data_IF_955161994889
#
_entry.id   IF_955161994889
#
_cell.length_a   1.000
_cell.length_b   1.000
_cell.length_c   1.000
_cell.angle_alpha   90.00
_cell.angle_beta   90.00
_cell.angle_gamma   90.00
#
_symmetry.space_group_name_H-M   'P 1'
#
loop_
_entity.id
_entity.type
_entity.pdbx_description
1 polymer ?
#
# COMPACT_ATOMS: atom_id res chain seq x y z
N UNK A 1 24.45 16.94 6.67
CA UNK A 1 22.78 17.22 5.67
C UNK A 1 22.43 16.35 4.89
N UNK A 2 23.95 15.73 4.04
CA UNK A 2 23.64 15.16 2.66
C UNK A 2 23.44 13.15 3.63
N UNK A 3 24.11 12.77 4.67
CA UNK A 3 24.24 11.59 4.85
C UNK A 3 22.46 11.50 5.41
N UNK A 4 22.04 12.54 5.76
CA UNK A 4 20.80 11.92 6.25
C UNK A 4 19.32 11.66 4.90
N UNK A 5 19.73 12.91 3.82
CA UNK A 5 18.70 12.62 2.59
C UNK A 5 18.88 11.00 2.08
N UNK A 6 20.25 10.69 1.62
CA UNK A 6 20.71 9.30 1.25
C UNK A 6 19.85 8.48 2.17
N UNK A 7 19.97 8.12 3.25
CA UNK A 7 19.25 7.11 4.09
C UNK A 7 17.85 6.98 4.03
N UNK A 8 16.90 8.47 3.93
CA UNK A 8 15.47 8.72 3.89
C UNK A 8 15.60 8.25 1.94
N UNK A 9 16.39 8.57 1.14
CA UNK A 9 16.01 7.56 -0.03
C UNK A 9 16.12 6.41 -0.02
N UNK A 10 16.74 5.93 0.44
CA UNK A 10 17.16 4.07 0.60
C UNK A 10 16.26 3.56 1.64
N UNK A 11 15.39 3.86 2.57
CA UNK A 11 14.10 3.73 3.04
C UNK A 11 13.39 3.73 2.24
N UNK A 12 12.90 4.92 1.65
CA UNK A 12 11.48 4.97 0.71
C UNK A 12 11.72 4.00 -0.48
N UNK A 13 13.03 3.24 -1.15
CA UNK A 13 13.02 2.88 -2.22
C UNK A 13 12.84 1.27 -1.36
N UNK A 14 13.10 0.86 -0.06
CA UNK A 14 12.97 0.01 0.09
C UNK A 14 11.29 -0.68 0.32
N UNK A 15 10.70 0.88 1.22
CA UNK A 15 9.38 0.54 1.30
C UNK A 15 8.79 0.51 -0.43
N UNK A 16 9.08 0.82 -1.13
CA UNK A 16 8.24 0.83 -2.42
C UNK A 16 8.41 -0.60 -3.09
N UNK A 17 9.96 -0.85 -2.93
CA UNK A 17 10.02 -2.68 -3.26
C UNK A 17 9.50 -3.47 -2.85
N UNK A 18 8.85 -3.37 -1.13
CA UNK A 18 8.22 -4.29 -0.67
C UNK A 18 6.76 -4.24 -0.80
N UNK A 19 6.11 -2.76 -0.94
CA UNK A 19 4.77 -2.63 -1.27
C UNK A 19 4.52 -3.18 -2.34
N UNK A 20 5.63 -3.16 -3.33
CA UNK A 20 5.40 -3.66 -4.99
C UNK A 20 5.45 -5.41 -4.64
N UNK A 21 6.40 -5.84 -3.91
CA UNK A 21 6.59 -7.00 -3.87
C UNK A 21 5.00 -7.64 -3.19
N UNK A 22 4.56 -7.18 -2.47
CA UNK A 22 2.94 -7.48 -1.36
C UNK A 22 1.97 -7.40 -2.43
N UNK A 23 2.12 -7.03 -3.66
CA UNK A 23 1.38 -6.68 -4.69
C UNK A 23 1.45 -8.03 -5.52
N UNK A 24 2.77 -8.60 -5.96
CA UNK A 24 2.39 -9.64 -6.82
C UNK A 24 2.69 -11.20 -5.87
N UNK A 25 2.71 -10.90 -4.46
CA UNK A 25 2.31 -12.60 -3.74
C UNK A 25 1.14 -12.55 -4.27
N UNK A 26 0.05 -12.23 -4.44
CA UNK A 26 -0.80 -13.40 -5.10
C UNK A 26 -0.94 -13.90 -6.06
N UNK A 27 -0.21 -12.96 -7.33
CA UNK A 27 -0.17 -13.79 -8.57
C UNK A 27 1.04 -14.85 -8.51
N UNK A 28 1.63 -14.83 -7.74
CA UNK A 28 3.28 -15.75 -7.34
C UNK A 28 2.14 -16.82 -7.04
N UNK A 29 1.32 -16.80 -5.83
CA UNK A 29 0.67 -18.36 -4.93
C UNK A 29 -0.09 -18.66 -6.10
N UNK A 30 -0.91 -17.91 -6.82
CA UNK A 30 -1.84 -18.46 -7.79
C UNK A 30 -1.09 -19.03 -9.26
N UNK A 31 0.24 -18.82 -9.34
CA UNK A 31 1.03 -19.44 -10.57
C UNK A 31 1.88 -20.78 -10.03
N UNK A 32 2.20 -20.76 -8.29
CA UNK A 32 2.82 -22.03 -7.59
C UNK A 32 1.20 -23.34 -7.76
N UNK A 33 0.40 -22.41 -7.54
CA UNK A 33 -0.45 -23.44 -7.13
C UNK A 33 -1.34 -24.39 -8.51
N UNK A 34 -1.19 -22.89 -9.49
CA UNK A 34 -1.59 -23.60 -10.95
C UNK A 34 -0.21 -25.02 -11.51
N UNK A 35 1.12 -24.60 -11.16
CA UNK A 35 1.89 -25.70 -11.46
C UNK A 35 1.98 -26.67 -10.60
N UNK A 36 1.40 -26.56 -9.38
CA UNK A 36 1.20 -27.98 -8.51
C UNK A 36 0.00 -29.14 -9.49
N UNK A 37 -0.87 -28.19 -9.59
CA UNK A 37 -2.16 -29.20 -10.36
C UNK A 37 -1.65 -29.52 -11.58
N UNK A 38 -0.85 -28.79 -12.20
CA UNK A 38 -0.54 -29.71 -13.12
C UNK A 38 1.25 -30.58 -12.89
N UNK A 39 1.17 -30.82 -11.82
CA UNK A 39 2.00 -32.08 -11.25
C UNK A 39 3.55 -31.99 -11.19
N UNK A 40 4.09 -30.34 -11.15
CA UNK A 40 5.43 -29.97 -11.14
C UNK A 40 5.30 -30.27 -9.28
N UNK A 41 7.19 -30.57 -9.84
CA UNK A 41 7.27 -30.45 -7.86
C UNK A 41 7.56 -29.14 -7.57
N UNK A 42 8.02 -29.04 -6.40
CA UNK A 42 8.06 -27.81 -5.52
C UNK A 42 8.93 -27.10 -6.40
N UNK A 43 10.68 -27.77 -6.68
CA UNK A 43 11.53 -26.93 -7.54
C UNK A 43 11.32 -26.42 -8.61
N UNK A 44 10.74 -27.09 -9.40
CA UNK A 44 9.88 -26.85 -10.78
C UNK A 44 9.04 -25.95 -10.34
N UNK A 45 8.28 -25.83 -9.41
CA UNK A 45 7.14 -24.87 -9.28
C UNK A 45 8.11 -23.03 -8.79
N UNK A 46 9.35 -23.39 -8.65
CA UNK A 46 9.63 -22.26 -8.04
C UNK A 46 10.44 -21.53 -9.07
N UNK A 47 11.21 -22.46 -10.00
CA UNK A 47 11.67 -22.31 -11.21
C UNK A 47 10.88 -21.66 -12.25
N UNK A 48 9.49 -22.25 -12.23
CA UNK A 48 8.31 -21.41 -13.78
C UNK A 48 7.73 -19.95 -12.71
N UNK A 49 7.78 -19.93 -11.62
CA UNK A 49 6.99 -19.06 -10.96
C UNK A 49 8.20 -17.67 -11.92
N UNK A 50 9.56 -18.31 -11.12
CA UNK A 50 10.41 -16.89 -11.28
C UNK A 50 10.62 -16.86 -12.70
N UNK A 51 9.74 -17.33 -13.81
CA UNK A 51 10.11 -17.00 -14.94
C UNK A 51 8.82 -16.23 -15.46
N UNK A 52 7.90 -16.54 -14.83
CA UNK A 52 6.49 -15.85 -15.16
C UNK A 52 6.34 -14.65 -14.39
N UNK A 53 7.06 -14.56 -13.21
CA UNK A 53 6.48 -13.20 -12.72
C UNK A 53 7.51 -11.72 -12.75
N UNK A 54 7.36 -10.66 -12.47
CA UNK A 54 7.79 -9.32 -12.94
C UNK A 54 9.06 -9.61 -11.58
N UNK A 55 9.83 -8.40 -11.23
CA UNK A 55 10.92 -7.76 -10.34
C UNK A 55 9.60 -7.30 -9.31
N UNK A 56 9.36 -6.92 -8.42
CA UNK A 56 10.81 -7.99 -7.82
C UNK A 56 10.93 -9.03 -6.92
N UNK A 57 9.56 -9.78 -6.98
CA UNK A 57 9.12 -11.19 -6.86
C UNK A 57 9.80 -12.25 -7.79
N UNK A 58 10.36 -11.91 -8.93
CA UNK A 58 11.00 -12.65 -9.63
C UNK A 58 12.30 -12.79 -9.24
N UNK A 59 13.01 -12.03 -8.36
CA UNK A 59 14.46 -12.10 -7.99
C UNK A 59 14.17 -12.98 -6.82
N UNK A 60 13.48 -13.24 -5.80
CA UNK A 60 13.12 -14.02 -4.32
C UNK A 60 12.67 -15.27 -5.04
N UNK A 61 12.20 -15.55 -5.86
CA UNK A 61 11.89 -17.18 -6.45
C UNK A 61 13.23 -17.75 -7.13
N UNK A 62 13.28 -17.10 -7.90
CA UNK A 62 14.78 -17.20 -8.43
C UNK A 62 15.51 -17.86 -7.65
N UNK A 63 15.41 -17.01 -6.78
CA UNK A 63 16.83 -17.67 -5.43
C UNK A 63 16.49 -18.58 -4.95
N UNK A 64 15.40 -19.18 -4.46
CA UNK A 64 15.31 -20.77 -4.05
C UNK A 64 15.73 -21.50 -5.11
N UNK A 65 15.08 -21.29 -6.17
CA UNK A 65 15.45 -22.37 -7.83
C UNK A 65 17.06 -22.27 -7.94
N UNK A 66 18.12 -21.31 -7.53
CA UNK A 66 19.61 -20.94 -7.38
C UNK A 66 20.08 -22.19 -6.30
N UNK A 67 19.72 -21.98 -5.24
CA UNK A 67 20.31 -22.43 -3.95
C UNK A 67 20.17 -24.10 -3.92
N UNK A 68 18.82 -24.53 -4.71
CA UNK A 68 18.44 -25.78 -5.19
C UNK A 68 19.38 -26.55 -5.72
N UNK A 69 19.99 -25.37 -6.91
CA UNK A 69 20.72 -25.88 -8.57
C UNK A 69 22.23 -26.27 -7.71
N UNK A 70 22.35 -25.36 -6.58
CA UNK A 70 24.09 -25.16 -5.59
C UNK A 70 24.11 -26.79 -4.83
N UNK A 71 22.91 -26.98 -4.88
CA UNK A 71 22.58 -28.35 -3.96
C UNK A 71 22.21 -28.54 -2.49
N UNK A 72 21.53 -26.94 -2.15
CA UNK A 72 21.20 -26.96 -1.06
C UNK A 72 19.82 -27.79 -0.90
N UNK A 73 19.19 -28.26 0.18
CA UNK A 73 18.32 -28.68 0.93
C UNK A 73 16.74 -28.16 0.50
N UNK A 74 15.31 -28.34 0.25
CA UNK A 74 14.61 -27.61 0.18
C UNK A 74 14.15 -26.26 1.69
N UNK A 75 14.68 -27.21 2.35
CA UNK A 75 14.30 -26.43 4.23
C UNK A 75 15.44 -25.72 3.99
N UNK A 76 16.87 -25.66 3.44
CA UNK A 76 17.69 -24.53 3.65
C UNK A 76 17.07 -23.61 2.73
N UNK A 77 16.86 -23.99 1.65
CA UNK A 77 16.28 -22.75 0.34
C UNK A 77 15.07 -21.79 0.78
N UNK A 78 14.04 -22.93 1.93
CA UNK A 78 12.98 -21.62 2.33
C UNK A 78 13.59 -21.33 3.46
N UNK A 79 14.33 -21.74 3.98
CA UNK A 79 14.48 -20.46 4.94
C UNK A 79 15.37 -19.83 4.63
N UNK A 80 16.29 -19.40 3.56
CA UNK A 80 16.79 -18.59 2.95
C UNK A 80 15.96 -17.24 2.27
N UNK A 81 14.66 -18.12 1.93
CA UNK A 81 13.39 -17.25 1.32
C UNK A 81 13.20 -16.70 2.89
N UNK A 82 12.70 -16.99 3.67
CA UNK A 82 12.12 -16.23 4.31
C UNK A 82 12.63 -15.10 5.13
N UNK A 83 14.53 -15.49 5.24
CA UNK A 83 15.01 -14.37 5.90
C UNK A 83 15.32 -12.95 4.55
N UNK A 84 14.83 -13.34 3.19
CA UNK A 84 15.16 -12.53 2.18
C UNK A 84 13.67 -11.44 1.82
N UNK A 85 12.77 -12.48 1.94
CA UNK A 85 11.50 -11.98 1.21
C UNK A 85 10.81 -10.78 2.48
N UNK A 86 11.32 -10.70 3.98
CA UNK A 86 10.60 -9.93 4.48
C UNK A 86 9.05 -9.36 4.93
N UNK A 87 8.44 -9.96 4.01
CA UNK A 87 6.69 -10.42 4.81
C UNK A 87 6.46 -11.68 5.14
N UNK A 88 5.90 -11.47 6.09
CA UNK A 88 5.25 -12.52 6.92
C UNK A 88 4.20 -13.32 6.50
N UNK A 89 3.47 -12.86 5.75
CA UNK A 89 3.08 -13.84 4.99
C UNK A 89 3.55 -14.87 3.51
N UNK A 90 4.90 -14.07 3.15
CA UNK A 90 5.60 -15.12 2.44
C UNK A 90 6.47 -16.08 3.59
N UNK A 91 6.61 -15.82 4.60
CA UNK A 91 7.58 -16.80 5.60
C UNK A 91 6.35 -17.38 6.38
N UNK A 92 5.21 -17.14 6.37
CA UNK A 92 4.33 -18.27 6.77
C UNK A 92 3.89 -19.66 5.51
N UNK A 93 3.78 -19.28 4.08
CA UNK A 93 4.02 -19.94 3.30
C UNK A 93 5.71 -20.69 3.01
N UNK A 94 6.34 -20.34 3.50
CA UNK A 94 7.68 -20.93 3.52
C UNK A 94 7.54 -22.08 4.44
N UNK A 95 6.78 -21.69 5.53
CA UNK A 95 7.27 -22.75 6.84
C UNK A 95 5.82 -23.52 6.65
N UNK A 96 5.11 -23.24 6.00
CA UNK A 96 3.97 -24.08 5.61
C UNK A 96 4.21 -25.01 4.16
N UNK A 97 4.95 -24.69 3.49
CA UNK A 97 5.79 -25.85 2.32
C UNK A 97 6.75 -26.26 2.84
N UNK A 98 7.26 -26.05 3.59
CA UNK A 98 8.68 -26.32 4.09
C UNK A 98 7.83 -28.02 4.99
N UNK A 99 6.80 -27.82 6.08
CA UNK A 99 5.63 -28.83 6.76
C UNK A 99 5.82 -29.64 5.79
N UNK A 100 4.81 -29.61 4.65
CA UNK A 100 4.24 -30.50 3.55
C UNK A 100 4.53 -30.92 2.59
N UNK A 101 6.05 -30.42 2.52
CA UNK A 101 7.30 -31.18 1.64
C UNK A 101 8.05 -32.02 2.55
N UNK A 102 7.80 -32.39 3.80
CA UNK A 102 9.05 -33.25 5.02
C UNK A 102 7.59 -33.86 5.00
N UNK A 103 6.41 -33.99 5.08
CA UNK A 103 4.87 -34.75 5.12
C UNK A 103 4.52 -35.30 4.10
N UNK A 104 5.22 -34.88 3.08
CA UNK A 104 4.27 -35.59 1.36
C UNK A 104 3.10 -35.25 1.41
N UNK A 105 2.45 -34.16 1.78
CA UNK A 105 1.59 -33.19 2.21
C UNK A 105 1.03 -32.61 0.03
N UNK A 106 -0.30 -32.07 0.14
CA UNK A 106 -0.25 -31.65 -0.93
C UNK A 106 -0.65 -29.91 -0.44
N UNK A 107 0.45 -29.23 -0.80
CA UNK A 107 0.59 -27.80 -0.63
C UNK A 107 -0.29 -26.57 -1.58
N UNK A 108 -0.85 -27.41 -2.31
CA UNK A 108 -2.31 -26.57 -3.12
C UNK A 108 -3.24 -25.30 -2.01
N UNK A 109 -3.81 -26.50 -0.96
CA UNK A 109 -4.90 -25.99 -0.05
C UNK A 109 -4.43 -24.45 0.51
N UNK A 110 -2.91 -24.70 1.35
CA UNK A 110 -2.02 -23.81 2.16
C UNK A 110 -1.83 -22.69 1.15
N UNK A 111 -1.58 -22.97 -0.47
CA UNK A 111 -1.00 -21.85 -1.31
C UNK A 111 -2.36 -20.76 -1.55
N UNK A 112 -3.38 -21.73 -1.31
CA UNK A 112 -4.75 -21.07 -1.86
C UNK A 112 -5.14 -19.90 -0.71
N UNK A 113 -5.16 -20.75 0.40
CA UNK A 113 -5.56 -19.99 1.95
C UNK A 113 -4.78 -18.56 2.36
N UNK A 114 -3.76 -19.36 1.45
CA UNK A 114 -3.00 -17.64 1.84
C UNK A 114 -2.75 -16.91 0.62
N UNK A 115 -3.40 -17.27 -0.35
CA UNK A 115 -3.34 -15.90 -1.83
C UNK A 115 -4.67 -15.23 -1.37
N UNK A 116 -5.94 -16.13 -0.85
CA UNK A 116 -6.80 -15.21 -0.49
C UNK A 116 -6.73 -14.60 0.40
N UNK A 117 -6.08 -14.98 1.81
CA UNK A 117 -5.82 -13.99 2.84
C UNK A 117 -5.30 -12.54 2.18
N UNK A 118 -4.05 -12.95 1.70
CA UNK A 118 -3.43 -11.91 0.85
C UNK A 118 -4.36 -10.79 0.24
N UNK A 119 -4.87 -11.33 -0.89
CA UNK A 119 -5.61 -10.97 -1.68
C UNK A 119 -6.64 -9.85 -0.81
N UNK A 120 -7.63 -10.37 -0.09
CA UNK A 120 -8.78 -10.03 1.00
C UNK A 120 -7.84 -8.68 1.87
N UNK A 121 -6.62 -8.80 1.54
CA UNK A 121 -5.81 -7.62 2.89
C UNK A 121 -5.51 -5.94 1.64
N UNK A 122 -5.19 -6.64 0.53
CA UNK A 122 -5.37 -5.43 -0.46
C UNK A 122 -6.45 -5.56 -1.22
N UNK A 123 -7.61 -5.96 -0.95
CA UNK A 123 -8.51 -4.83 -1.63
C UNK A 123 -8.92 -4.74 -0.22
N UNK A 124 -9.26 -4.80 0.67
CA UNK A 124 -9.68 -3.63 1.74
C UNK A 124 -8.70 -2.70 2.03
N UNK A 125 -7.23 -2.62 1.98
CA UNK A 125 -6.36 -1.26 1.73
C UNK A 125 -6.91 -0.68 0.13
N UNK A 126 -7.67 -1.51 -0.94
CA UNK A 126 -7.40 -0.63 -1.85
C UNK A 126 -8.92 0.42 -1.62
N UNK A 127 -9.94 -0.29 -1.55
CA UNK A 127 -10.86 0.55 -0.46
C UNK A 127 -11.11 1.29 0.37
N UNK A 128 -10.08 1.50 0.91
CA UNK A 128 -9.69 2.56 2.00
C UNK A 128 -9.45 3.20 1.62
N UNK A 129 -8.18 3.00 0.37
CA UNK A 129 -7.70 4.46 -0.06
C UNK A 129 -8.89 5.45 -1.37
N UNK A 130 -9.52 4.48 -1.77
CA UNK A 130 -10.37 4.99 -2.69
C UNK A 130 -11.34 5.90 -1.44
N UNK A 131 -12.14 5.40 -0.54
CA UNK A 131 -13.09 6.24 0.21
C UNK A 131 -11.97 7.67 0.91
N UNK A 132 -10.91 6.92 1.14
CA UNK A 132 -9.98 8.51 1.88
C UNK A 132 -9.92 9.75 0.50
N UNK A 133 -9.65 9.33 -0.11
CA UNK A 133 -9.44 10.26 -1.90
C UNK A 133 -10.50 10.73 -2.15
N UNK A 134 -11.89 10.29 -1.74
CA UNK A 134 -13.14 10.90 -2.15
C UNK A 134 -13.50 11.88 -1.13
N UNK A 135 -13.38 11.65 0.08
CA UNK A 135 -13.27 12.49 1.40
C UNK A 135 -12.34 13.86 1.28
N UNK A 136 -11.62 13.49 0.86
CA UNK A 136 -10.17 14.20 0.94
C UNK A 136 -11.36 15.38 -0.34
N UNK A 137 -11.49 14.86 -1.69
CA UNK A 137 -11.67 15.84 -2.74
C UNK A 137 -13.36 16.30 -1.93
N UNK A 138 -13.86 15.87 -1.37
CA UNK A 138 -15.70 16.17 -0.91
C UNK A 138 -14.79 17.32 0.26
N UNK A 139 -14.22 16.97 0.87
CA UNK A 139 -13.51 18.71 1.86
C UNK A 139 -12.86 19.76 1.39
N UNK A 140 -11.90 19.12 0.23
CA UNK A 140 -11.81 20.44 -1.06
C UNK A 140 -12.75 21.13 -1.65
N UNK A 141 -13.81 20.64 -1.62
CA UNK A 141 -14.44 21.33 -2.28
C UNK A 141 -15.52 22.12 -1.40
N UNK A 142 -15.75 21.74 -0.13
CA UNK A 142 -15.98 22.31 0.75
C UNK A 142 -15.19 23.40 1.57
N UNK A 143 -14.23 23.26 1.34
CA UNK A 143 -12.96 24.48 1.77
C UNK A 143 -13.28 25.63 0.78
N UNK A 144 -13.33 25.55 -0.41
CA UNK A 144 -13.46 26.19 -1.56
C UNK A 144 -14.45 27.22 -1.60
N UNK A 145 -15.65 26.49 -1.64
CA UNK A 145 -16.85 27.26 -1.56
C UNK A 145 -17.03 28.48 -0.65
N UNK A 146 -16.93 28.63 0.01
CA UNK A 146 -16.94 29.84 1.04
C UNK A 146 -15.73 31.29 -0.09
N UNK A 147 -15.02 30.78 0.05
CA UNK A 147 -14.24 31.87 -1.14
C UNK A 147 -14.70 31.83 -2.51
N UNK A 148 -15.32 30.82 -3.20
CA UNK A 148 -16.17 31.18 -4.26
C UNK A 148 -17.30 32.05 -4.21
N UNK A 149 -18.02 32.14 -3.04
CA UNK A 149 -18.98 32.11 -2.89
C UNK A 149 -18.80 33.48 -2.76
N UNK A 150 -17.72 34.21 -1.83
CA UNK A 150 -17.39 35.81 -1.54
C UNK A 150 -16.92 36.24 -2.86
N UNK A 151 -16.46 36.26 -3.93
CA UNK A 151 -15.32 35.95 -5.04
C UNK A 151 -16.68 36.39 -5.97
N UNK A 152 -17.94 35.62 -5.99
CA UNK A 152 -18.97 35.46 -6.86
C UNK A 152 -19.64 37.21 -6.37
N UNK A 153 -20.43 36.80 -5.17
CA UNK A 153 -20.95 37.82 -5.07
C UNK A 153 -19.99 39.35 -4.82
N UNK A 154 -18.56 39.57 -4.64
CA UNK A 154 -17.96 40.60 -4.69
C UNK A 154 -17.65 40.87 -6.02
N UNK A 155 -18.27 40.52 -7.41
CA UNK A 155 -18.01 40.51 -8.52
C UNK A 155 -19.37 41.12 -9.39
N UNK A 156 -19.99 40.78 -8.29
CA UNK A 156 -21.52 41.04 -8.53
C UNK A 156 -22.33 42.49 -8.06
N UNK A 157 -21.90 42.68 -6.99
CA UNK A 157 -22.11 43.83 -5.90
C UNK A 157 -20.61 44.39 -5.46
N UNK A 158 -19.78 45.14 -5.92
CA UNK A 158 -18.66 45.39 -5.48
C UNK A 158 -18.47 45.87 -3.97
N UNK A 159 -19.28 46.80 -3.85
CA UNK A 159 -20.39 47.75 -2.25
C UNK A 159 -20.34 47.08 -1.32
N UNK A 160 -21.00 45.14 -1.65
CA UNK A 160 -21.04 44.62 -0.61
C UNK A 160 -20.49 44.41 0.90
N UNK A 161 -19.01 44.24 0.21
CA UNK A 161 -18.15 43.93 1.70
C UNK A 161 -17.49 44.66 2.46
N UNK A 162 -17.68 46.26 1.48
CA UNK A 162 -17.67 48.00 2.21
C UNK A 162 -18.23 48.02 3.58
N UNK A 163 -19.24 47.23 4.15
CA UNK A 163 -20.01 47.54 5.40
C UNK A 163 -19.36 46.57 6.49
N UNK A 164 -18.57 45.86 6.05
CA UNK A 164 -17.39 44.60 6.96
C UNK A 164 -16.35 45.56 6.88
N UNK A 165 -15.66 45.95 6.69
CA UNK A 165 -14.07 46.51 6.67
C UNK A 165 -14.85 48.10 7.06
N UNK A 166 -15.42 48.92 6.39
CA UNK A 166 -15.93 50.10 7.70
C UNK A 166 -16.60 50.28 9.01
N UNK A 167 -17.11 48.75 9.16
CA UNK A 167 -17.55 48.82 10.72
C UNK A 167 -16.50 48.26 11.58
N UNK A 168 -16.57 48.18 12.87
CA UNK A 168 -15.48 47.70 13.99
C UNK A 168 -16.51 45.98 14.11
N UNK A 169 -17.69 45.78 14.42
CA UNK A 169 -18.62 45.19 13.99
C UNK A 169 -18.50 43.96 12.74
N UNK A 170 -18.00 44.06 11.88
CA UNK A 170 -17.93 44.01 10.25
C UNK A 170 -16.85 43.30 10.44
N UNK A 171 -15.48 43.96 11.10
CA UNK A 171 -14.07 43.53 11.25
C UNK A 171 -13.82 42.50 12.26
N UNK A 172 -14.76 42.27 13.27
CA UNK A 172 -14.68 41.13 13.94
C UNK A 172 -15.61 39.83 13.67
N UNK A 173 -16.64 40.44 13.42
CA UNK A 173 -17.45 39.00 12.44
C UNK A 173 -16.51 38.60 11.06
N UNK A 174 -15.76 39.25 10.61
CA UNK A 174 -14.83 38.62 9.49
C UNK A 174 -13.67 38.17 10.46
N UNK A 175 -13.25 38.72 11.03
CA UNK A 175 -12.08 37.83 11.89
C UNK A 175 -12.84 36.22 12.55
N UNK A 176 -13.53 36.39 13.16
CA UNK A 176 -14.22 34.85 13.60
C UNK A 176 -14.76 34.15 12.41
N UNK A 177 -14.89 34.35 11.29
CA UNK A 177 -15.42 33.79 9.85
C UNK A 177 -14.06 33.05 9.33
N UNK A 178 -13.08 33.80 9.52
CA UNK A 178 -11.83 33.59 8.92
C UNK A 178 -11.10 32.44 10.09
N UNK A 179 -11.74 32.36 10.89
CA UNK A 179 -10.78 31.52 12.76
C UNK A 179 -11.43 30.45 12.52
N UNK A 180 -12.90 30.03 12.78
CA UNK A 180 -14.03 29.00 12.38
C UNK A 180 -13.34 28.06 11.14
N UNK A 181 -13.14 29.25 9.76
CA UNK A 181 -12.80 28.00 8.72
C UNK A 181 -11.59 27.50 9.06
N UNK A 182 -10.52 28.28 8.90
CA UNK A 182 -8.89 27.51 9.55
C UNK A 182 -8.89 27.25 10.57
N UNK A 183 -9.90 26.68 11.61
CA UNK A 183 -9.94 25.57 12.25
C UNK A 183 -11.03 24.57 11.80
N UNK A 184 -11.57 24.94 11.27
CA UNK A 184 -12.50 23.69 10.73
C UNK A 184 -11.51 23.05 9.17
N UNK A 185 -10.61 23.76 8.55
CA UNK A 185 -9.85 23.02 7.91
C UNK A 185 -8.49 22.53 8.38
N UNK A 186 -8.17 22.72 9.13
CA UNK A 186 -7.00 22.50 10.68
C UNK A 186 -7.45 20.74 10.70
N UNK A 187 -9.17 20.84 11.17
CA UNK A 187 -9.34 19.68 11.86
C UNK A 187 -9.51 18.75 10.91
N UNK A 188 -9.92 19.02 10.27
CA UNK A 188 -10.06 18.20 8.51
C UNK A 188 -8.75 17.57 8.26
N UNK A 189 -7.92 18.30 8.54
CA UNK A 189 -6.52 17.81 7.22
C UNK A 189 -6.15 17.11 8.77
N UNK A 190 -6.17 17.11 9.83
CA UNK A 190 -5.67 16.69 11.00
C UNK A 190 -6.28 15.08 10.97
N UNK A 191 -7.52 14.60 11.20
CA UNK A 191 -8.30 13.88 10.93
C UNK A 191 -7.87 12.94 10.01
N UNK A 192 -7.38 13.33 8.59
CA UNK A 192 -7.29 12.94 7.19
C UNK A 192 -5.51 12.48 7.51
N UNK A 193 -4.99 13.07 7.92
CA UNK A 193 -3.14 12.80 8.27
C UNK A 193 -3.06 11.48 9.22
N UNK A 194 -4.05 11.25 9.94
CA UNK A 194 -3.69 10.13 10.60
C UNK A 194 -3.93 8.33 10.53
N UNK A 195 -4.28 8.29 9.35
CA UNK A 195 -4.70 7.30 8.59
C UNK A 195 -4.34 6.99 7.58
N UNK A 196 -2.64 7.08 7.55
CA UNK A 196 -1.61 6.55 7.01
C UNK A 196 -0.48 6.12 7.42
#
# INVERSE_FOLDING_TARGET
TDRSRGLGDVYKRQEKERAQLREQVPDALRCMEACMHAALSLPQTFSEVAQQIDQPARGLFARVSRDLDLGYSMNEALEHFKQVAELPELSFVAMALDVQYACGGSATPVLRSAEESISRDLDLRRSLRVQTAQAKLSAQIVSVMPFALVFVISAVDPAFLHPFFSSAQGVVLLLLAIAMLGGGVLLVRRMLAVEI
#
